data_IF_629221189710
#
_entry.id   IF_629221189710
#
_cell.length_a   1.000
_cell.length_b   1.000
_cell.length_c   1.000
_cell.angle_alpha   90.00
_cell.angle_beta   90.00
_cell.angle_gamma   90.00
#
_symmetry.space_group_name_H-M   'P 1'
#
loop_
_entity.id
_entity.type
_entity.pdbx_description
1 polymer ?
#
# COMPACT_ATOMS: atom_id res chain seq x y z
N UNK A 1 3.05 17.18 0.88
CA UNK A 1 2.12 15.91 0.46
C UNK A 1 2.07 15.18 1.88
N UNK A 2 2.98 15.20 2.56
CA UNK A 2 2.78 14.80 3.99
C UNK A 2 1.72 14.73 5.24
N UNK A 3 2.19 16.24 5.68
CA UNK A 3 0.50 16.86 6.33
C UNK A 3 -0.49 16.23 5.44
N UNK A 4 -1.07 16.04 4.14
CA UNK A 4 -1.86 15.70 3.36
C UNK A 4 -2.43 14.27 3.29
N UNK A 5 -1.71 13.14 3.33
CA UNK A 5 -1.55 12.12 3.88
C UNK A 5 -2.75 11.37 4.82
N UNK A 6 -2.81 12.00 5.88
CA UNK A 6 -3.39 11.69 7.47
C UNK A 6 -4.99 11.68 6.93
N UNK A 7 -5.32 13.43 6.13
CA UNK A 7 -6.85 13.56 5.57
C UNK A 7 -7.07 12.56 4.82
N UNK A 8 -6.56 11.84 3.80
CA UNK A 8 -6.39 11.27 2.41
C UNK A 8 -6.75 9.46 3.35
N UNK A 9 -6.08 9.38 3.98
CA UNK A 9 -6.24 7.65 5.33
C UNK A 9 -7.91 8.15 5.95
N UNK A 10 -8.14 8.96 6.52
CA UNK A 10 -9.54 9.28 6.87
C UNK A 10 -10.20 9.24 5.66
N UNK A 11 -10.38 9.44 4.60
CA UNK A 11 -11.51 10.18 3.60
C UNK A 11 -11.25 8.51 2.89
N UNK A 12 -10.02 7.24 2.76
CA UNK A 12 -10.43 6.02 2.58
C UNK A 12 -10.90 5.12 3.79
N UNK A 13 -11.04 5.38 5.06
CA UNK A 13 -11.67 4.63 5.98
C UNK A 13 -13.09 5.06 5.59
N UNK A 14 -13.22 6.40 5.95
CA UNK A 14 -14.96 6.42 5.28
C UNK A 14 -15.31 6.41 4.42
N UNK A 15 -14.44 5.97 2.87
CA UNK A 15 -15.20 5.36 1.85
C UNK A 15 -15.14 3.80 1.93
N UNK A 16 -14.36 2.81 3.06
CA UNK A 16 -14.33 1.90 2.94
C UNK A 16 -15.67 1.64 4.04
N UNK A 17 -16.00 2.35 4.45
CA UNK A 17 -17.33 1.84 5.78
C UNK A 17 -18.68 2.24 4.49
N UNK A 18 -18.25 3.38 4.08
CA UNK A 18 -20.11 3.54 2.85
C UNK A 18 -19.76 2.03 2.36
N UNK A 19 -18.72 2.04 1.55
CA UNK A 19 -18.70 0.58 0.70
C UNK A 19 -19.19 -0.72 1.09
N UNK A 20 -19.16 -0.91 2.81
CA UNK A 20 -19.30 -1.94 3.68
C UNK A 20 -20.69 -2.02 3.69
N UNK A 21 -21.80 -0.60 4.03
CA UNK A 21 -22.99 -0.23 3.96
C UNK A 21 -23.66 -0.47 2.88
N UNK A 22 -23.20 -0.59 1.53
CA UNK A 22 -24.06 0.02 0.47
C UNK A 22 -23.56 -1.47 -0.46
N UNK A 23 -22.93 -2.33 0.19
CA UNK A 23 -23.05 -3.41 -0.95
C UNK A 23 -23.13 -4.55 -0.03
N UNK A 24 -23.95 -5.81 -0.74
CA UNK A 24 -23.60 -7.03 0.26
C UNK A 24 -22.12 -7.48 0.47
N UNK A 25 -21.16 -7.43 -0.38
CA UNK A 25 -19.72 -7.84 -0.79
C UNK A 25 -18.79 -6.63 0.03
N UNK A 26 -18.92 -5.71 0.45
CA UNK A 26 -18.24 -4.60 0.54
C UNK A 26 -17.33 -4.68 1.51
N UNK A 27 -17.45 -5.51 2.88
CA UNK A 27 -16.59 -6.29 3.50
C UNK A 27 -15.39 -7.33 2.71
N UNK A 28 -15.92 -7.82 2.08
CA UNK A 28 -14.37 -9.03 1.52
C UNK A 28 -13.49 -7.77 0.47
N UNK A 29 -14.54 -6.90 -0.02
CA UNK A 29 -13.91 -5.79 -1.04
C UNK A 29 -12.55 -5.40 -0.14
N UNK A 30 -12.77 -4.83 0.76
CA UNK A 30 -12.34 -3.76 1.98
C UNK A 30 -11.39 -4.75 2.49
N UNK A 31 -11.25 -6.00 2.98
CA UNK A 31 -10.48 -7.16 3.64
C UNK A 31 -9.72 -7.33 2.31
N UNK A 32 -9.78 -7.53 1.34
CA UNK A 32 -8.95 -8.07 -0.02
C UNK A 32 -7.87 -6.61 -0.15
N UNK A 33 -8.51 -5.52 -0.14
CA UNK A 33 -7.91 -4.24 -0.59
C UNK A 33 -6.80 -3.89 0.83
N UNK A 34 -7.23 -4.00 1.83
CA UNK A 34 -6.77 -4.05 3.20
C UNK A 34 -5.24 -5.36 2.83
N UNK A 35 -5.71 -6.52 2.79
CA UNK A 35 -4.33 -7.37 2.47
C UNK A 35 -3.51 -7.10 1.41
N UNK A 36 -3.67 -6.49 0.24
CA UNK A 36 -2.89 -5.65 -1.21
C UNK A 36 -2.17 -5.05 -0.35
N UNK A 37 -3.04 -3.94 0.99
CA UNK A 37 -1.57 -2.99 1.77
C UNK A 37 -0.86 -3.17 2.48
N UNK A 38 -1.56 -4.51 2.86
CA UNK A 38 -0.29 -5.10 3.61
C UNK A 38 0.99 -5.42 3.36
N UNK A 39 0.24 -6.50 2.17
CA UNK A 39 1.59 -7.23 1.42
C UNK A 39 2.32 -6.11 0.56
N UNK A 40 2.08 -5.14 0.62
CA UNK A 40 2.83 -3.89 -0.19
C UNK A 40 3.71 -3.44 1.31
N UNK A 41 3.30 -3.09 2.75
CA UNK A 41 4.07 -2.39 3.11
C UNK A 41 4.58 -3.67 3.44
N UNK A 42 4.50 -5.09 3.79
CA UNK A 42 6.29 -5.96 4.23
C UNK A 42 6.99 -5.76 2.82
N UNK A 43 6.70 -5.50 1.54
CA UNK A 43 7.46 -5.35 0.59
C UNK A 43 7.85 -4.59 0.04
N UNK A 44 7.70 -3.40 0.62
CA UNK A 44 8.69 -1.97 1.14
C UNK A 44 9.30 -1.62 2.26
N UNK A 45 8.90 -2.75 3.47
CA UNK A 45 9.43 -2.34 5.11
C UNK A 45 10.97 -2.55 4.66
N UNK A 46 11.74 -2.80 4.33
CA UNK A 46 12.91 -3.13 3.81
C UNK A 46 13.77 -2.49 3.19
N UNK A 47 12.84 -1.32 2.73
CA UNK A 47 13.76 -0.40 1.91
C UNK A 47 13.32 0.70 3.24
N UNK A 48 11.80 0.92 3.31
CA UNK A 48 11.87 1.89 4.74
C UNK A 48 13.01 1.70 5.80
N UNK A 49 13.52 0.74 5.97
CA UNK A 49 14.36 0.15 7.17
C UNK A 49 15.54 0.51 7.02
N UNK A 50 16.16 0.38 5.66
CA UNK A 50 17.24 1.00 5.17
C UNK A 50 18.07 -0.13 5.40
N UNK A 51 17.63 -1.62 5.20
CA UNK A 51 17.92 -3.11 5.10
C UNK A 51 18.58 -3.07 3.65
N UNK A 52 19.69 -4.10 3.25
CA UNK A 52 20.65 -4.44 2.20
C UNK A 52 19.62 -5.37 1.79
N UNK A 53 19.22 -4.80 0.49
CA UNK A 53 18.36 -6.12 0.44
C UNK A 53 18.79 -6.08 -1.58
N UNK A 54 19.06 -7.12 -1.86
CA UNK A 54 19.53 -7.83 -2.78
C UNK A 54 19.06 -7.17 -4.28
N UNK A 55 19.92 -6.69 -5.19
CA UNK A 55 19.49 -5.98 -6.68
C UNK A 55 18.42 -6.39 -7.25
N UNK A 56 18.70 -7.87 -7.27
CA UNK A 56 17.52 -8.59 -7.65
C UNK A 56 16.50 -8.49 -7.63
N UNK A 57 16.07 -8.65 -6.38
CA UNK A 57 14.92 -8.41 -5.18
C UNK A 57 14.13 -6.84 -5.42
N UNK A 58 15.51 -5.63 -5.50
CA UNK A 58 14.94 -4.34 -5.96
C UNK A 58 14.21 -4.27 -7.15
N UNK A 59 15.09 -5.07 -8.34
CA UNK A 59 14.68 -4.42 -9.79
C UNK A 59 13.41 -5.00 -10.27
N UNK A 60 13.20 -6.22 -9.67
CA UNK A 60 12.45 -7.05 -10.23
C UNK A 60 10.61 -6.82 -8.73
N UNK A 61 10.89 -6.59 -7.65
CA UNK A 61 9.43 -6.52 -6.69
C UNK A 61 9.52 -5.01 -7.02
N UNK A 62 10.53 -4.56 -6.35
CA UNK A 62 9.94 -2.95 -5.92
C UNK A 62 9.88 -1.97 -6.93
N UNK A 63 10.95 -2.14 -8.32
CA UNK A 63 11.02 -1.30 -9.45
C UNK A 63 9.31 -1.56 -10.01
N UNK A 64 8.19 -0.77 -9.55
CA UNK A 64 7.03 -0.80 -10.20
C UNK A 64 7.30 0.60 -10.87
N UNK A 65 7.87 1.81 -11.13
CA UNK A 65 8.19 2.73 -12.15
C UNK A 65 9.48 2.27 -12.67
N UNK A 66 9.78 3.04 -13.60
CA UNK A 66 10.75 3.23 -14.44
C UNK A 66 12.25 4.49 -13.24
N UNK A 67 11.17 5.16 -13.00
CA UNK A 67 11.81 6.74 -12.50
C UNK A 67 12.36 6.53 -11.11
N UNK A 68 12.05 5.33 -10.35
CA UNK A 68 12.19 5.15 -9.22
C UNK A 68 13.58 4.96 -8.56
N UNK A 69 14.13 5.70 -7.78
CA UNK A 69 15.68 5.50 -7.16
C UNK A 69 16.22 4.33 -6.41
N UNK A 70 16.29 3.46 -7.20
CA UNK A 70 16.61 2.02 -6.56
C UNK A 70 17.78 2.33 -6.90
N UNK A 71 19.24 1.92 -6.39
CA UNK A 71 20.86 2.05 -7.13
C UNK A 71 21.03 0.90 -5.95
#
# INVERSE_FOLDING_TARGET
>A
YFATVPFLLLLMGVLAKYLIERTKHGKKVVFIYLGVCFVAFVMFYPVTTGIEVSRWYSDHFLRWLPSWPFY
#
